data_IF_861984745094
#
_entry.id   IF_861984745094
#
_cell.length_a   1.000
_cell.length_b   1.000
_cell.length_c   1.000
_cell.angle_alpha   90.00
_cell.angle_beta   90.00
_cell.angle_gamma   90.00
#
_symmetry.space_group_name_H-M   'P 1'
#
loop_
_entity.id
_entity.type
_entity.pdbx_description
1 polymer ?
#
# COMPACT_ATOMS: atom_id res chain seq x y z
N UNK A 1 65.15 44.96 -11.29
CA UNK A 1 64.70 44.96 -10.14
C UNK A 1 62.98 44.90 -10.98
N UNK A 2 62.35 43.94 -11.66
CA UNK A 2 60.69 44.39 -12.35
C UNK A 2 59.70 43.31 -12.48
N UNK A 3 60.61 42.20 -12.10
CA UNK A 3 59.87 40.83 -12.87
C UNK A 3 59.26 40.29 -10.99
N UNK A 4 59.44 40.73 -10.10
CA UNK A 4 58.89 40.32 -8.85
C UNK A 4 56.71 40.63 -8.70
N UNK A 5 56.98 41.84 -9.06
CA UNK A 5 55.67 42.65 -8.73
C UNK A 5 55.16 41.92 -9.62
N UNK A 6 54.95 40.86 -10.74
CA UNK A 6 54.35 40.23 -11.72
C UNK A 6 53.61 38.93 -11.16
N UNK A 7 54.52 38.51 -10.01
CA UNK A 7 53.65 37.13 -9.76
C UNK A 7 52.95 37.09 -8.46
N UNK A 8 53.26 38.21 -7.97
CA UNK A 8 52.34 38.67 -6.68
C UNK A 8 51.15 39.01 -7.14
N UNK A 9 50.34 39.81 -8.19
CA UNK A 9 48.74 40.06 -8.67
C UNK A 9 48.07 38.48 -9.15
N UNK A 10 49.12 37.76 -9.83
CA UNK A 10 48.68 36.13 -10.40
C UNK A 10 47.94 35.56 -9.45
N UNK A 11 48.68 35.40 -7.92
CA UNK A 11 48.10 34.87 -6.80
C UNK A 11 46.64 35.18 -5.75
N UNK A 12 46.57 36.21 -6.40
CA UNK A 12 45.25 36.98 -5.33
C UNK A 12 43.75 36.39 -6.55
N UNK A 13 44.18 35.68 -7.58
CA UNK A 13 43.03 35.67 -8.51
C UNK A 13 42.41 34.20 -8.18
N UNK A 14 42.85 33.09 -7.38
CA UNK A 14 42.70 31.75 -7.42
C UNK A 14 41.59 31.50 -5.76
N UNK A 15 41.05 33.00 -5.10
CA UNK A 15 40.40 32.62 -4.57
C UNK A 15 39.03 33.30 -4.46
N UNK A 16 38.29 32.43 -5.93
CA UNK A 16 37.20 32.24 -6.20
C UNK A 16 36.55 31.13 -4.93
N UNK A 17 36.00 31.54 -3.97
CA UNK A 17 34.72 31.06 -3.20
C UNK A 17 33.99 30.38 -4.12
N UNK A 18 34.20 29.30 -4.41
CA UNK A 18 32.59 28.43 -5.10
C UNK A 18 31.80 28.43 -3.76
N UNK A 19 30.88 29.09 -3.23
CA UNK A 19 29.77 29.05 -2.68
C UNK A 19 29.30 27.70 -3.32
N UNK A 20 29.50 26.72 -2.28
CA UNK A 20 28.50 25.54 -2.60
C UNK A 20 26.88 25.81 -2.97
N UNK A 21 26.33 25.91 -3.78
CA UNK A 21 25.06 25.91 -4.15
C UNK A 21 24.43 24.87 -3.13
N UNK A 22 23.84 25.07 -2.46
CA UNK A 22 22.90 24.70 -1.32
C UNK A 22 22.26 23.05 -2.16
N UNK A 23 22.48 22.33 -2.02
CA UNK A 23 21.79 21.35 -2.17
C UNK A 23 20.38 21.11 -1.83
N UNK A 24 19.38 21.21 -2.79
CA UNK A 24 18.15 20.93 -2.18
C UNK A 24 18.05 19.29 -1.46
N UNK A 25 17.64 19.63 -0.05
CA UNK A 25 17.25 18.60 1.10
C UNK A 25 16.26 18.37 0.66
N UNK A 26 16.54 17.07 0.24
CA UNK A 26 14.78 15.64 0.29
C UNK A 26 14.32 16.15 1.29
N UNK A 27 13.34 16.79 1.30
CA UNK A 27 11.66 16.84 2.63
C UNK A 27 11.97 15.76 3.09
N UNK A 28 12.00 15.57 4.45
CA UNK A 28 12.30 14.36 5.35
C UNK A 28 10.87 13.67 5.67
N UNK A 29 10.39 12.73 4.51
CA UNK A 29 9.11 12.54 4.31
C UNK A 29 9.00 11.24 5.45
N UNK A 30 7.96 11.47 6.24
CA UNK A 30 7.53 10.11 7.01
C UNK A 30 7.11 9.53 5.86
N UNK A 31 7.33 8.32 5.15
CA UNK A 31 6.77 7.00 4.68
C UNK A 31 5.84 6.05 5.52
N UNK A 32 6.30 5.80 6.83
CA UNK A 32 5.12 5.46 7.42
C UNK A 32 3.78 5.82 7.86
N UNK A 33 3.54 7.39 7.80
CA UNK A 33 2.18 7.93 7.49
C UNK A 33 1.56 8.26 5.96
N UNK A 34 0.94 7.43 6.04
CA UNK A 34 -0.35 7.97 5.22
C UNK A 34 -1.49 9.21 5.19
N UNK A 35 -1.23 10.40 4.44
CA UNK A 35 -1.79 11.04 4.63
C UNK A 35 -3.39 10.68 3.92
N UNK A 36 -3.46 10.12 2.61
CA UNK A 36 -4.97 9.58 2.07
C UNK A 36 -5.09 8.34 1.91
N UNK A 37 -5.44 7.46 2.94
CA UNK A 37 -5.72 6.09 2.82
C UNK A 37 -6.65 5.33 1.54
N UNK A 38 -5.98 4.35 0.94
CA UNK A 38 -7.06 3.95 -0.12
C UNK A 38 -8.42 3.92 0.44
N UNK A 39 -9.58 3.80 -0.48
CA UNK A 39 -11.06 3.95 -0.31
C UNK A 39 -11.45 3.10 -1.60
N UNK A 40 -12.36 2.12 -1.13
CA UNK A 40 -13.33 1.59 -1.78
C UNK A 40 -14.52 2.44 -2.51
N UNK A 41 -14.72 2.24 -3.81
CA UNK A 41 -15.03 2.93 -4.41
C UNK A 41 -17.04 3.11 -4.25
N UNK A 42 -17.46 1.51 -4.13
CA UNK A 42 -19.06 1.38 -3.92
C UNK A 42 -19.00 1.32 -2.60
N UNK A 43 -18.16 2.62 -1.42
CA UNK A 43 -18.73 2.47 -0.29
C UNK A 43 -18.52 4.47 -0.36
N UNK A 44 -18.91 4.37 1.11
CA UNK A 44 -18.75 5.69 1.73
C UNK A 44 -17.53 6.59 1.70
N UNK A 45 -17.17 7.86 0.84
CA UNK A 45 -15.81 8.15 0.77
C UNK A 45 -15.71 9.10 1.63
N UNK A 46 -16.64 9.60 2.55
CA UNK A 46 -16.46 11.07 3.48
C UNK A 46 -16.22 10.44 4.86
N UNK A 47 -15.86 9.45 4.81
CA UNK A 47 -15.36 8.85 6.04
C UNK A 47 -14.76 7.49 6.02
N UNK A 48 -13.51 7.60 6.23
CA UNK A 48 -12.21 6.54 6.25
C UNK A 48 -12.78 4.80 6.88
N UNK A 49 -13.32 5.00 7.71
CA UNK A 49 -13.94 4.21 9.19
C UNK A 49 -14.95 3.34 8.41
N UNK A 50 -16.01 3.90 8.14
CA UNK A 50 -17.32 3.62 7.49
C UNK A 50 -16.61 3.40 5.89
N UNK A 51 -16.02 3.30 5.24
CA UNK A 51 -15.32 2.60 4.17
C UNK A 51 -14.64 1.71 4.33
N UNK A 52 -13.94 1.46 5.27
CA UNK A 52 -13.02 0.15 5.22
C UNK A 52 -14.46 -1.05 6.18
N UNK A 53 -15.64 -0.63 6.94
CA UNK A 53 -16.56 -1.37 7.67
C UNK A 53 -17.24 -1.52 6.28
N UNK A 54 -17.37 -0.82 5.18
CA UNK A 54 -18.41 -1.11 4.39
C UNK A 54 -17.66 -2.20 3.42
N UNK A 55 -16.30 -2.18 2.99
CA UNK A 55 -15.49 -2.96 2.16
C UNK A 55 -15.44 -4.13 2.64
N UNK A 56 -14.73 -4.44 3.85
CA UNK A 56 -15.01 -5.65 4.96
C UNK A 56 -16.16 -6.66 4.72
N UNK A 57 -17.27 -6.00 4.83
CA UNK A 57 -18.61 -6.49 4.63
C UNK A 57 -19.15 -6.98 3.35
N UNK A 58 -18.58 -5.87 1.90
CA UNK A 58 -18.64 -6.16 0.76
C UNK A 58 -17.97 -7.57 0.57
N UNK A 59 -16.29 -7.58 0.82
CA UNK A 59 -15.36 -8.96 0.67
C UNK A 59 -16.04 -10.14 1.25
N UNK A 60 -16.53 -9.74 2.24
CA UNK A 60 -17.19 -11.23 3.07
C UNK A 60 -18.12 -11.99 2.88
N UNK A 61 -19.19 -10.63 2.05
CA UNK A 61 -20.40 -11.51 1.37
C UNK A 61 -20.45 -11.97 0.14
N UNK A 62 -19.18 -11.56 -0.74
CA UNK A 62 -18.94 -12.10 -1.74
C UNK A 62 -18.41 -13.35 -1.33
N UNK A 63 -17.45 -13.38 -0.58
CA UNK A 63 -16.78 -14.95 -0.74
C UNK A 63 -17.67 -16.02 0.32
N UNK A 64 -19.16 -15.28 0.73
CA UNK A 64 -20.00 -16.13 1.04
C UNK A 64 -20.33 -16.80 0.08
N UNK A 65 -20.97 -16.30 -1.17
CA UNK A 65 -21.22 -16.42 -2.08
C UNK A 65 -20.46 -17.34 -2.76
N UNK A 66 -19.53 -16.54 -3.21
CA UNK A 66 -18.68 -17.64 -4.53
C UNK A 66 -18.11 -18.79 -3.02
N UNK A 67 -17.98 -19.37 -2.03
CA UNK A 67 -17.83 -20.29 -1.44
C UNK A 67 -18.91 -21.33 -1.47
N UNK A 68 -20.24 -20.73 -1.26
CA UNK A 68 -21.41 -21.69 -1.05
C UNK A 68 -21.61 -21.99 -3.28
N UNK A 69 -21.13 -21.63 -4.07
CA UNK A 69 -21.34 -21.67 -5.09
C UNK A 69 -20.12 -23.08 -5.47
N UNK A 70 -18.81 -22.70 -4.80
CA UNK A 70 -17.75 -23.47 -5.25
C UNK A 70 -18.43 -24.92 -4.25
N UNK A 71 -19.27 -24.61 -3.60
CA UNK A 71 -19.54 -26.18 -2.43
C UNK A 71 -18.41 -26.17 -1.50
N UNK A 72 -17.90 -25.25 -1.20
CA UNK A 72 -16.94 -25.88 -0.21
C UNK A 72 -17.80 -25.47 1.57
N UNK A 73 -17.27 -26.97 2.08
CA UNK A 73 -18.35 -27.07 3.46
C UNK A 73 -16.72 -27.14 4.49
N UNK A 74 -17.31 -25.94 5.50
CA UNK A 74 -16.31 -25.50 6.74
C UNK A 74 -16.96 -26.29 7.62
N UNK A 75 -17.33 -27.80 7.60
CA UNK A 75 -17.83 -28.56 8.43
C UNK A 75 -17.60 -28.31 10.14
N UNK A 76 -16.03 -27.64 10.35
CA UNK A 76 -15.79 -27.92 11.63
C UNK A 76 -14.62 -26.66 12.12
N UNK A 77 -14.83 -25.25 10.89
CA UNK A 77 -14.23 -24.59 11.24
C UNK A 77 -14.91 -23.20 11.49
N UNK A 78 -15.55 -22.78 13.13
CA UNK A 78 -15.65 -21.76 13.22
C UNK A 78 -14.30 -21.23 13.46
N UNK A 79 -13.62 -20.49 12.56
CA UNK A 79 -12.34 -19.99 12.45
C UNK A 79 -12.01 -18.48 11.96
N UNK A 80 -11.18 -17.61 12.18
CA UNK A 80 -11.16 -16.73 11.18
C UNK A 80 -9.07 -16.45 10.64
N UNK A 81 -9.62 -16.69 9.23
CA UNK A 81 -8.61 -16.42 8.02
C UNK A 81 -8.10 -14.78 8.33
N UNK A 82 -6.82 -14.56 8.42
CA UNK A 82 -6.29 -13.25 8.74
C UNK A 82 -5.63 -13.30 7.17
N UNK A 83 -6.05 -12.11 6.48
CA UNK A 83 -5.32 -12.18 4.83
C UNK A 83 -4.76 -10.66 4.99
N UNK A 84 -3.44 -11.02 4.40
CA UNK A 84 -2.77 -9.74 4.37
C UNK A 84 -2.90 -9.40 2.66
N UNK A 85 -3.74 -7.85 2.94
CA UNK A 85 -3.94 -7.20 1.19
C UNK A 85 -3.28 -6.18 1.32
N UNK A 86 -3.04 -6.16 -0.23
CA UNK A 86 -2.23 -4.69 -1.08
C UNK A 86 -3.10 -4.36 -2.10
N UNK A 87 -3.34 -2.79 -1.74
CA UNK A 87 -3.54 -2.08 -2.88
C UNK A 87 -2.32 -1.14 -3.15
N UNK A 88 -2.54 -1.67 -4.73
CA UNK A 88 -0.92 -0.84 -5.24
C UNK A 88 -1.36 0.59 -5.52
N UNK A 89 -0.12 1.46 -6.46
CA UNK A 89 -0.45 2.58 -6.54
C UNK A 89 -1.23 3.07 -7.99
N UNK A 90 -2.02 2.07 -8.34
CA UNK A 90 -2.85 2.32 -9.73
C UNK A 90 -4.78 1.84 -8.55
N UNK A 91 -4.76 1.38 -7.41
CA UNK A 91 -5.18 0.74 -7.00
C UNK A 91 -6.03 -0.59 -7.30
N UNK A 92 -4.89 -1.25 -7.58
CA UNK A 92 -5.79 -2.68 -7.49
C UNK A 92 -5.56 -3.48 -6.36
N UNK A 93 -6.61 -4.24 -5.85
CA UNK A 93 -6.43 -4.62 -4.90
C UNK A 93 -5.57 -6.44 -5.85
N UNK A 94 -4.82 -6.88 -4.03
CA UNK A 94 -3.88 -8.26 -4.55
C UNK A 94 -3.79 -9.08 -2.92
N UNK A 95 -3.84 -10.13 -2.91
CA UNK A 95 -3.69 -11.01 -2.22
C UNK A 95 -1.99 -11.44 -2.01
N UNK A 96 -1.68 -10.81 -0.57
CA UNK A 96 -0.45 -10.30 -0.28
C UNK A 96 0.08 -12.25 0.33
N UNK A 97 -0.27 -12.15 1.77
CA UNK A 97 -0.72 -13.40 2.06
C UNK A 97 -1.96 -14.18 2.81
N UNK A 98 -1.60 -15.73 3.33
CA UNK A 98 -2.99 -15.80 4.69
C UNK A 98 -2.17 -16.04 5.81
N UNK A 99 -2.51 -15.66 7.10
CA UNK A 99 -1.66 -15.64 8.52
C UNK A 99 -3.13 -16.71 8.94
N UNK A 100 -1.75 -17.78 9.63
CA UNK A 100 -2.51 -18.90 11.14
C UNK A 100 -3.24 -19.59 10.12
N UNK A 101 -3.33 -20.10 9.18
CA UNK A 101 -4.03 -21.16 8.42
C UNK A 101 -3.09 -22.16 7.92
N UNK A 102 -2.83 -23.44 8.86
CA UNK A 102 -2.35 -24.53 8.77
C UNK A 102 -3.32 -25.41 8.10
N UNK A 103 -4.73 -25.42 8.51
CA UNK A 103 -5.42 -25.92 8.09
C UNK A 103 -6.26 -25.31 6.72
N UNK A 104 -6.32 -23.98 6.42
CA UNK A 104 -6.10 -23.50 4.97
C UNK A 104 -5.39 -23.88 4.06
N UNK A 105 -4.15 -23.45 4.42
CA UNK A 105 -2.80 -24.33 3.25
C UNK A 105 -3.09 -25.37 2.97
N UNK A 106 -3.59 -26.30 3.35
CA UNK A 106 -4.20 -27.71 3.01
C UNK A 106 -5.29 -27.75 1.82
N UNK A 107 -5.83 -26.64 1.74
CA UNK A 107 -7.01 -26.42 1.03
C UNK A 107 -6.97 -25.11 -0.09
N UNK A 108 -6.04 -25.43 -1.03
CA UNK A 108 -6.11 -24.92 -2.59
C UNK A 108 -7.23 -23.89 -3.10
N UNK A 109 -8.15 -24.88 -2.85
CA UNK A 109 -9.27 -24.06 -3.92
C UNK A 109 -10.02 -23.27 -2.83
N UNK A 110 -9.87 -22.71 -1.65
CA UNK A 110 -10.19 -21.72 -0.98
C UNK A 110 -9.22 -20.87 -1.21
N UNK A 111 -8.47 -20.81 -1.06
CA UNK A 111 -7.22 -19.58 -1.34
C UNK A 111 -7.70 -19.07 -2.92
N UNK A 112 -7.64 -19.96 -3.99
CA UNK A 112 -7.86 -19.75 -5.55
C UNK A 112 -9.40 -18.94 -5.28
N UNK A 113 -10.33 -19.38 -4.91
CA UNK A 113 -11.90 -18.80 -4.28
C UNK A 113 -11.54 -17.46 -4.28
N UNK A 114 -10.54 -17.28 -3.31
CA UNK A 114 -10.38 -15.88 -2.21
C UNK A 114 -9.93 -15.00 -3.47
N UNK A 115 -8.80 -15.30 -3.83
CA UNK A 115 -8.22 -14.89 -5.27
C UNK A 115 -8.94 -14.17 -6.19
N UNK A 116 -9.66 -14.89 -6.72
CA UNK A 116 -10.98 -14.41 -7.57
C UNK A 116 -11.87 -13.71 -7.43
N UNK A 117 -12.68 -13.85 -6.24
CA UNK A 117 -12.81 -12.75 -5.32
C UNK A 117 -12.31 -11.50 -5.65
N UNK A 118 -11.11 -11.12 -4.88
CA UNK A 118 -10.75 -9.95 -4.77
C UNK A 118 -10.28 -9.62 -5.98
N UNK A 119 -9.91 -10.49 -7.22
CA UNK A 119 -9.62 -9.98 -8.58
C UNK A 119 -10.93 -9.30 -9.33
N UNK A 120 -12.07 -9.82 -9.02
CA UNK A 120 -13.10 -9.34 -9.40
C UNK A 120 -13.38 -7.88 -8.73
N UNK A 121 -13.22 -7.23 -8.02
CA UNK A 121 -13.38 -6.36 -7.11
C UNK A 121 -13.19 -5.03 -8.33
N UNK A 122 -13.90 -4.12 -8.37
CA UNK A 122 -13.45 -2.56 -8.73
C UNK A 122 -12.30 -2.18 -8.14
N UNK A 123 -11.30 -1.10 -8.72
CA UNK A 123 -10.30 -0.88 -8.79
C UNK A 123 -10.66 0.28 -7.75
N UNK A 124 -9.65 0.25 -6.40
CA UNK A 124 -9.59 1.03 -5.23
C UNK A 124 -9.09 3.02 -5.85
N UNK A 125 -9.40 3.63 -4.94
CA UNK A 125 -8.97 5.13 -5.10
C UNK A 125 -7.65 4.45 -4.37
N UNK A 126 -6.46 4.59 -4.82
CA UNK A 126 -4.52 4.58 -4.01
C UNK A 126 -4.57 5.51 -2.99
N UNK A 127 -3.95 5.11 -2.45
CA UNK A 127 -3.55 5.77 -1.07
C UNK A 127 -2.57 6.88 -1.59
N UNK A 128 -2.38 8.43 -0.55
CA UNK A 128 -1.73 8.97 -1.60
C UNK A 128 -1.01 9.78 -0.56
N UNK A 129 0.22 10.20 -0.46
CA UNK A 129 0.94 10.90 -0.03
C UNK A 129 0.85 12.60 -0.43
N UNK A 130 -0.09 13.19 0.20
CA UNK A 130 -0.09 14.46 -0.45
C UNK A 130 0.79 15.62 -0.63
N UNK A 131 1.65 15.07 0.35
CA UNK A 131 2.95 16.46 0.24
C UNK A 131 3.65 16.13 -0.92
N UNK A 132 4.11 14.85 -1.63
CA UNK A 132 4.40 14.62 -2.53
C UNK A 132 3.32 14.41 -3.98
N UNK A 133 2.69 14.73 -3.71
CA UNK A 133 1.67 14.18 -4.96
C UNK A 133 1.55 13.18 -5.78
N UNK A 134 1.50 12.12 -4.82
CA UNK A 134 1.96 10.36 -5.52
C UNK A 134 0.96 9.48 -4.51
N UNK A 135 0.67 8.53 -5.48
CA UNK A 135 0.21 7.59 -5.08
C UNK A 135 1.20 6.35 -4.40
N UNK A 136 0.79 5.86 -3.42
CA UNK A 136 1.49 5.01 -2.70
C UNK A 136 0.89 3.47 -2.66
N UNK A 137 1.91 2.46 -2.42
CA UNK A 137 1.16 0.92 -2.01
C UNK A 137 0.97 1.25 -1.16
N UNK A 138 0.07 0.29 -0.30
CA UNK A 138 -0.59 -0.12 1.02
C UNK A 138 -1.21 -1.11 1.15
N UNK A 139 -0.45 -1.91 2.49
CA UNK A 139 -0.67 -2.97 3.19
C UNK A 139 -1.38 -3.35 4.28
N UNK A 140 -2.45 -4.02 4.26
CA UNK A 140 -3.03 -4.80 5.62
C UNK A 140 -3.19 -5.47 6.00
N UNK A 141 -3.72 -6.05 7.00
CA UNK A 141 -4.50 -7.49 7.62
C UNK A 141 -5.78 -7.44 8.05
N UNK A 142 -6.78 -8.29 7.17
CA UNK A 142 -8.13 -8.50 7.38
C UNK A 142 -8.52 -9.31 8.24
N UNK A 143 -9.39 -9.92 9.21
CA UNK A 143 -9.78 -10.83 9.67
C UNK A 143 -10.99 -11.58 8.94
N UNK A 144 -11.12 -12.30 8.44
CA UNK A 144 -12.28 -12.92 7.59
C UNK A 144 -12.69 -14.16 8.11
N UNK A 145 -13.84 -14.19 8.70
CA UNK A 145 -14.98 -14.62 9.47
C UNK A 145 -15.46 -15.88 8.05
N UNK A 146 -14.54 -17.10 9.33
CA UNK A 146 -15.28 -18.83 8.48
C UNK A 146 -16.44 -19.19 8.96
N UNK A 147 -17.90 -19.31 8.89
CA UNK A 147 -18.61 -19.58 9.25
C UNK A 147 -19.31 -20.59 8.27
N UNK A 148 -20.25 -21.59 8.79
CA UNK A 148 -21.28 -22.63 8.53
C UNK A 148 -22.21 -21.62 7.85
#
# INVERSE_FOLDING_TARGET
MKIWGLFLAISLLFFACTNPKPTPQAPNVNWTQLDEPPLFPDCPQDDVKLNWDCFAKTLQKKLDVKWASDKLSFNELNDTLYVTLKVDTLGQLSVVNFKDSAQFQSSPVVLTSFEEVVASLPLFQPAFKTNLEVAVEVQWTLPIAISK
#
